data_IF_467268007100
#
_entry.id   IF_467268007100
#
_cell.length_a   1.000
_cell.length_b   1.000
_cell.length_c   1.000
_cell.angle_alpha   90.00
_cell.angle_beta   90.00
_cell.angle_gamma   90.00
#
_symmetry.space_group_name_H-M   'P 1'
#
loop_
_entity.id
_entity.type
_entity.pdbx_description
1 polymer ?
#
# COMPACT_ATOMS: atom_id res chain seq x y z
N UNK A 1 -1.62 4.53 -33.05
CA UNK A 1 -0.27 3.74 -33.54
C UNK A 1 0.53 3.96 -32.56
N UNK A 2 0.47 4.65 -31.04
CA UNK A 2 1.29 4.46 -29.75
C UNK A 2 1.01 2.76 -29.25
N UNK A 3 -0.28 2.29 -29.12
CA UNK A 3 -0.61 1.46 -28.37
C UNK A 3 0.21 -0.03 -28.74
N UNK A 4 0.78 -0.01 -29.93
CA UNK A 4 1.62 -1.23 -29.55
C UNK A 4 2.85 -1.17 -29.40
N UNK A 5 3.49 -0.36 -29.22
CA UNK A 5 4.85 0.11 -28.63
C UNK A 5 4.87 -0.64 -27.16
N UNK A 6 3.89 -0.63 -26.42
CA UNK A 6 4.30 -0.73 -25.32
C UNK A 6 4.27 -2.99 -24.93
N UNK A 7 3.60 -2.96 -25.78
CA UNK A 7 3.06 -4.36 -25.80
C UNK A 7 4.46 -5.00 -26.54
N UNK A 8 5.04 -4.75 -27.08
CA UNK A 8 6.26 -5.01 -27.55
C UNK A 8 7.63 -4.87 -27.21
N UNK A 9 7.79 -4.34 -26.07
CA UNK A 9 8.98 -3.74 -25.22
C UNK A 9 8.96 -4.60 -23.63
N UNK A 10 9.94 -6.10 -24.38
CA UNK A 10 10.44 -7.05 -23.39
C UNK A 10 9.26 -7.90 -22.45
N UNK A 11 8.59 -8.44 -22.22
CA UNK A 11 7.47 -8.89 -21.50
C UNK A 11 8.88 -9.09 -20.38
N UNK A 12 9.88 -9.72 -20.49
CA UNK A 12 11.22 -9.96 -19.36
C UNK A 12 11.38 -8.53 -18.38
N UNK A 13 10.59 -7.35 -18.83
CA UNK A 13 11.38 -6.49 -18.28
C UNK A 13 9.61 -5.82 -17.55
N UNK A 14 8.58 -5.77 -17.74
CA UNK A 14 7.51 -6.14 -17.13
C UNK A 14 7.66 -7.07 -15.74
N UNK A 15 7.92 -8.52 -16.05
CA UNK A 15 7.74 -9.43 -15.10
C UNK A 15 9.05 -9.09 -13.99
N UNK A 16 9.98 -8.49 -14.63
CA UNK A 16 11.12 -8.15 -13.56
C UNK A 16 10.98 -6.91 -12.53
N UNK A 17 9.91 -5.92 -13.17
CA UNK A 17 9.45 -5.21 -11.84
C UNK A 17 7.95 -5.60 -11.26
N UNK A 18 7.36 -6.39 -12.18
CA UNK A 18 6.06 -7.24 -11.46
C UNK A 18 6.25 -7.98 -10.35
N UNK A 19 7.75 -8.37 -10.23
CA UNK A 19 8.73 -9.14 -9.17
C UNK A 19 9.38 -8.09 -8.12
N UNK A 20 9.86 -7.29 -8.22
CA UNK A 20 10.18 -6.41 -7.48
C UNK A 20 9.06 -5.70 -6.45
N UNK A 21 8.33 -5.19 -7.49
CA UNK A 21 7.19 -4.72 -6.51
C UNK A 21 5.89 -5.56 -5.78
N UNK A 22 5.89 -6.84 -6.64
CA UNK A 22 5.53 -7.62 -5.53
C UNK A 22 6.63 -8.05 -4.37
N UNK A 23 7.90 -8.16 -4.33
CA UNK A 23 8.42 -8.19 -3.41
C UNK A 23 8.13 -7.44 -2.18
N UNK A 24 8.29 -5.99 -2.49
CA UNK A 24 7.42 -5.05 -1.48
C UNK A 24 6.56 -4.90 -0.47
N UNK A 25 5.56 -5.51 -1.05
CA UNK A 25 5.01 -5.70 -0.92
C UNK A 25 4.59 -6.84 -0.03
N UNK A 26 5.54 -7.79 0.39
CA UNK A 26 5.85 -9.35 0.69
C UNK A 26 6.69 -8.90 1.85
N UNK A 27 7.49 -7.77 1.81
CA UNK A 27 8.78 -7.25 2.51
C UNK A 27 8.39 -7.58 4.03
N UNK A 28 9.63 -7.64 4.81
CA UNK A 28 9.30 -7.88 6.25
C UNK A 28 10.48 -6.74 6.78
N UNK A 29 9.35 -5.41 6.59
CA UNK A 29 10.04 -4.22 7.44
C UNK A 29 9.92 -4.21 9.02
N UNK A 30 10.64 -4.55 9.86
CA UNK A 30 11.27 -4.48 11.35
C UNK A 30 11.36 -3.19 11.56
N UNK A 31 9.97 -2.31 11.45
CA UNK A 31 10.00 -1.03 11.77
C UNK A 31 9.29 -1.21 13.33
N UNK A 32 10.08 -0.29 14.27
CA UNK A 32 9.27 -0.23 15.47
C UNK A 32 8.03 -0.08 15.33
N UNK A 33 6.76 -0.62 15.28
CA UNK A 33 5.42 -0.12 15.39
C UNK A 33 5.43 1.43 16.07
N UNK A 34 4.85 2.32 15.47
CA UNK A 34 4.89 3.52 16.19
C UNK A 34 3.15 3.68 16.23
N UNK A 35 2.97 4.23 17.93
CA UNK A 35 2.06 4.40 18.27
C UNK A 35 0.82 5.30 17.59
N UNK A 36 0.32 4.99 16.18
CA UNK A 36 -0.59 5.83 16.35
C UNK A 36 -2.21 5.22 15.96
N UNK A 37 -2.58 4.92 17.42
CA UNK A 37 -3.94 4.93 17.30
C UNK A 37 -4.71 5.98 17.02
N UNK A 38 -5.36 6.02 15.62
CA UNK A 38 -6.12 7.35 15.35
C UNK A 38 -7.48 6.70 15.55
N UNK A 39 -7.65 6.22 16.87
CA UNK A 39 -9.15 5.80 17.27
C UNK A 39 -9.31 7.62 18.23
N UNK A 40 -11.10 7.90 17.98
CA UNK A 40 -11.64 8.73 18.68
C UNK A 40 -10.88 8.46 19.85
N UNK A 41 -11.14 7.52 20.59
CA UNK A 41 -11.36 7.49 21.99
C UNK A 41 -9.91 7.43 22.44
N UNK A 42 -8.62 7.40 21.70
CA UNK A 42 -7.27 7.46 22.59
C UNK A 42 -6.57 9.03 22.26
N UNK A 43 -6.88 10.07 21.67
CA UNK A 43 -7.00 11.23 21.55
C UNK A 43 -7.77 12.23 23.15
N UNK A 44 -8.77 11.48 23.67
CA UNK A 44 -9.34 11.75 25.07
C UNK A 44 -8.77 11.59 25.98
N UNK A 45 -7.82 10.12 25.73
CA UNK A 45 -7.31 9.43 26.97
C UNK A 45 -8.09 8.45 27.69
N UNK A 46 -9.03 8.29 26.71
CA UNK A 46 -10.11 6.88 27.46
C UNK A 46 -9.39 5.85 26.97
N UNK A 47 -9.63 4.62 27.76
CA UNK A 47 -9.33 3.14 27.25
C UNK A 47 -9.95 2.81 25.91
N UNK A 48 -9.42 2.09 25.18
CA UNK A 48 -9.66 1.73 23.89
C UNK A 48 -10.95 0.57 24.73
N UNK A 49 -12.06 -0.15 23.99
CA UNK A 49 -12.89 -0.90 24.28
C UNK A 49 -13.46 -1.46 22.85
N UNK A 50 -13.92 -2.85 23.40
CA UNK A 50 -15.00 -2.87 21.98
C UNK A 50 -14.33 -3.25 20.74
N UNK A 51 -14.70 -3.29 19.56
CA UNK A 51 -14.51 -3.31 18.42
C UNK A 51 -12.91 -2.50 18.16
N UNK A 52 -12.63 -1.21 18.51
CA UNK A 52 -11.41 -0.10 18.50
C UNK A 52 -10.29 -1.31 19.37
N UNK A 53 -10.52 -1.80 20.42
CA UNK A 53 -9.50 -2.26 21.29
C UNK A 53 -9.35 -3.74 20.43
N UNK A 54 -10.01 -4.21 19.90
CA UNK A 54 -10.13 -5.28 18.79
C UNK A 54 -8.97 -5.47 17.76
N UNK A 55 -9.41 -3.88 17.24
CA UNK A 55 -8.53 -3.40 15.82
C UNK A 55 -6.89 -3.27 16.43
N UNK A 56 -6.66 -2.70 17.90
CA UNK A 56 -5.22 -2.34 18.00
C UNK A 56 -4.87 -4.02 18.55
N UNK A 57 -5.04 -4.31 18.91
CA UNK A 57 -4.93 -6.16 19.23
C UNK A 57 -4.40 -7.03 18.18
N UNK A 58 -5.48 -7.04 17.03
CA UNK A 58 -4.84 -7.00 15.55
C UNK A 58 -3.80 -6.49 15.22
N UNK A 59 -3.73 -5.54 15.00
CA UNK A 59 -2.45 -4.58 14.43
C UNK A 59 -0.96 -4.95 15.25
N UNK A 60 -1.35 -4.72 16.82
CA UNK A 60 -0.14 -5.63 17.09
C UNK A 60 0.90 -7.10 17.09
N UNK A 61 -0.73 -7.42 16.71
CA UNK A 61 -0.09 -8.92 16.27
C UNK A 61 0.62 -9.19 14.77
N UNK A 62 -0.34 -7.99 13.89
CA UNK A 62 -0.01 -7.85 12.70
C UNK A 62 1.59 -7.52 12.70
N UNK A 63 2.18 -6.50 13.25
CA UNK A 63 3.13 -6.39 13.50
C UNK A 63 4.01 -6.67 14.29
N UNK A 64 3.84 -8.20 15.25
CA UNK A 64 4.88 -9.45 15.52
C UNK A 64 5.03 -10.02 14.31
N UNK A 65 4.69 -10.39 13.20
CA UNK A 65 4.59 -10.73 11.72
C UNK A 65 3.51 -12.11 12.12
N UNK A 66 2.71 -12.44 12.99
CA UNK A 66 2.04 -13.11 13.57
C UNK A 66 0.73 -13.11 12.81
N UNK A 67 0.75 -13.01 11.22
CA UNK A 67 -0.49 -12.69 10.44
C UNK A 67 -1.59 -13.43 10.24
N UNK A 68 -2.03 -14.83 10.27
CA UNK A 68 -2.77 -15.62 10.61
C UNK A 68 -3.70 -15.23 11.98
N UNK A 69 -2.82 -14.86 13.06
CA UNK A 69 -3.47 -14.38 14.19
C UNK A 69 -4.02 -13.29 14.30
N UNK A 70 -3.30 -12.54 13.45
CA UNK A 70 -4.11 -10.91 13.62
C UNK A 70 -4.96 -10.77 12.26
N UNK A 71 -5.08 -11.83 11.08
CA UNK A 71 -6.19 -11.64 10.24
C UNK A 71 -7.47 -12.56 11.06
N UNK A 72 -7.28 -13.26 12.36
CA UNK A 72 -8.10 -13.80 12.92
C UNK A 72 -9.19 -13.14 13.69
N UNK A 73 -8.19 -11.86 14.71
CA UNK A 73 -8.31 -10.93 15.11
C UNK A 73 -9.51 -9.82 14.21
N UNK A 74 -8.63 -9.55 13.48
CA UNK A 74 -9.58 -8.53 12.44
C UNK A 74 -11.18 -9.30 12.25
N UNK A 75 -10.96 -10.25 12.23
CA UNK A 75 -12.64 -11.07 11.67
C UNK A 75 -13.33 -11.22 12.60
N UNK A 76 -12.61 -10.86 14.31
CA UNK A 76 -13.63 -10.05 15.17
C UNK A 76 -14.30 -9.27 15.41
N UNK A 77 -13.23 -8.38 14.69
CA UNK A 77 -14.07 -6.72 14.67
C UNK A 77 -14.74 -6.72 13.63
N UNK A 78 -14.54 -7.32 12.53
CA UNK A 78 -15.62 -7.41 11.13
C UNK A 78 -16.99 -8.07 11.68
N UNK A 79 -16.96 -9.03 12.60
CA UNK A 79 -18.00 -9.55 13.15
C UNK A 79 -18.67 -8.77 14.17
N UNK A 80 -18.05 -8.01 14.97
CA UNK A 80 -18.61 -7.10 15.61
C UNK A 80 -19.66 -6.02 15.90
N UNK A 81 -20.86 -6.71 16.46
CA UNK A 81 -22.18 -5.72 16.34
C UNK A 81 -21.67 -4.03 16.41
N UNK A 82 -20.92 -3.67 17.47
CA UNK A 82 -20.12 -2.43 17.59
C UNK A 82 -19.52 -1.75 16.97
N UNK A 83 -18.94 -2.43 15.79
CA UNK A 83 -18.00 -1.97 14.85
C UNK A 83 -18.66 -0.64 14.21
N UNK A 84 -17.78 0.50 14.49
CA UNK A 84 -18.36 1.73 13.56
C UNK A 84 -17.44 1.25 12.21
N UNK A 85 -17.97 2.29 10.98
CA UNK A 85 -17.40 2.41 9.70
C UNK A 85 -16.11 2.30 9.67
N UNK A 86 -15.36 3.40 10.74
CA UNK A 86 -13.85 3.50 10.61
C UNK A 86 -13.25 2.39 11.29
N UNK A 87 -13.87 1.26 12.25
CA UNK A 87 -13.59 0.38 12.88
C UNK A 87 -13.40 -0.85 11.84
N UNK A 88 -14.47 -1.25 10.94
CA UNK A 88 -14.86 -2.07 9.91
C UNK A 88 -13.26 -1.50 8.75
N UNK A 89 -13.24 0.08 8.62
CA UNK A 89 -12.45 0.22 7.89
C UNK A 89 -10.70 -0.41 8.03
N UNK A 90 -10.66 -0.07 9.03
CA UNK A 90 -8.82 -0.34 9.80
C UNK A 90 -8.91 -1.97 9.53
N UNK A 91 -10.36 -2.75 10.30
CA UNK A 91 -10.18 -4.24 10.42
C UNK A 91 -10.43 -4.89 8.08
N UNK A 92 -10.87 -4.09 7.69
CA UNK A 92 -10.68 -4.84 6.36
C UNK A 92 -9.24 -4.43 5.59
N UNK A 93 -8.19 -3.47 6.08
CA UNK A 93 -7.42 -3.06 5.98
C UNK A 93 -6.14 -3.73 6.46
N UNK A 94 -6.53 -3.76 7.54
CA UNK A 94 -5.53 -5.11 7.86
C UNK A 94 -5.39 -6.33 8.01
N UNK A 95 -6.74 -6.85 7.32
CA UNK A 95 -7.18 -8.40 7.26
C UNK A 95 -6.32 -8.56 5.52
N UNK A 96 -6.60 -7.14 4.59
CA UNK A 96 -5.65 -7.56 3.12
C UNK A 96 -4.59 -7.41 3.54
N UNK A 97 -3.70 -6.67 4.20
CA UNK A 97 -2.23 -6.79 4.80
C UNK A 97 -2.06 -8.22 5.42
N UNK A 98 -2.74 -8.95 6.12
CA UNK A 98 -2.34 -9.87 6.44
C UNK A 98 -2.55 -11.15 5.25
N UNK A 99 -3.75 -10.95 4.62
CA UNK A 99 -3.63 -12.04 3.32
C UNK A 99 -2.27 -11.69 2.42
N UNK A 100 -2.23 -10.94 2.13
CA UNK A 100 -0.88 -10.02 1.41
C UNK A 100 0.13 -10.87 2.03
N UNK A 101 0.38 -11.15 3.26
CA UNK A 101 1.81 -11.43 3.95
C UNK A 101 1.84 -12.81 3.72
N UNK A 102 0.30 -14.13 3.83
CA UNK A 102 0.12 -15.71 4.30
C UNK A 102 0.13 -15.37 2.69
N UNK A 103 -0.15 -14.97 1.82
CA UNK A 103 -0.56 -15.70 0.09
C UNK A 103 -0.22 -14.59 -0.83
N UNK A 104 -0.14 -13.66 -0.51
CA UNK A 104 0.56 -13.00 -1.55
C UNK A 104 -0.22 -11.95 -2.32
N UNK A 105 0.45 -11.00 -3.10
CA UNK A 105 -0.27 -9.54 -3.27
C UNK A 105 -1.78 -9.44 -3.73
N UNK A 106 -2.09 -9.87 -4.42
CA UNK A 106 -3.44 -10.38 -4.83
C UNK A 106 -4.56 -10.68 -3.87
N UNK A 107 -4.08 -11.58 -2.94
CA UNK A 107 -5.39 -11.99 -2.08
C UNK A 107 -5.81 -10.87 -1.02
N UNK A 108 -5.17 -9.38 -1.19
CA UNK A 108 -5.60 -8.40 -0.20
C UNK A 108 -6.69 -7.53 -1.27
N UNK A 109 -6.93 -7.56 -2.17
CA UNK A 109 -7.61 -6.70 -3.37
C UNK A 109 -8.94 -6.85 -2.73
N UNK A 110 -9.98 -7.44 -2.30
CA UNK A 110 -11.16 -7.23 -1.97
C UNK A 110 -11.37 -6.46 -0.74
N UNK A 111 -10.27 -7.10 0.13
CA UNK A 111 -10.36 -6.51 1.83
C UNK A 111 -10.01 -5.13 1.43
N UNK A 112 -9.04 -4.41 0.90
CA UNK A 112 -8.38 -2.93 0.71
C UNK A 112 -9.54 -2.40 0.11
N UNK A 113 -10.20 -3.01 -0.78
CA UNK A 113 -11.47 -2.34 -1.70
C UNK A 113 -12.45 -1.88 -0.26
N UNK A 114 -13.04 -3.28 0.45
CA UNK A 114 -13.85 -2.91 1.68
C UNK A 114 -13.67 -2.05 2.43
N UNK A 115 -12.36 -1.92 2.74
CA UNK A 115 -11.51 -0.60 3.32
C UNK A 115 -11.85 1.01 3.01
N UNK A 116 -11.41 0.88 1.44
CA UNK A 116 -12.19 1.63 1.35
C UNK A 116 -13.45 2.25 0.86
N UNK A 117 -14.69 1.05 0.84
CA UNK A 117 -16.02 1.59 0.83
C UNK A 117 -16.16 2.17 2.26
N UNK A 118 -15.70 1.85 2.99
CA UNK A 118 -16.19 2.22 4.48
C UNK A 118 -15.42 3.88 4.73
N UNK A 119 -14.24 4.00 4.49
CA UNK A 119 -13.27 5.09 4.36
C UNK A 119 -12.82 4.85 3.34
N UNK A 120 -13.27 6.15 2.63
CA UNK A 120 -12.25 6.54 1.04
C UNK A 120 -10.83 7.03 1.49
N UNK A 121 -10.50 7.53 2.67
CA UNK A 121 -9.32 8.11 2.65
C UNK A 121 -8.40 7.36 3.70
N UNK A 122 -8.57 5.79 3.92
CA UNK A 122 -8.33 5.00 4.54
C UNK A 122 -6.75 4.81 3.89
N UNK A 123 -5.45 4.99 3.94
CA UNK A 123 -3.94 4.94 3.78
C UNK A 123 -3.28 3.65 3.36
N UNK A 124 -3.50 2.82 4.32
CA UNK A 124 -3.17 1.36 3.99
C UNK A 124 -3.32 0.59 3.02
N UNK A 125 -4.77 0.55 3.03
CA UNK A 125 -5.82 0.54 2.00
C UNK A 125 -5.39 0.50 0.67
N UNK A 126 -5.27 2.18 0.97
CA UNK A 126 -4.78 2.60 -0.55
C UNK A 126 -3.64 1.98 -1.36
N UNK A 127 -2.33 2.37 -0.06
CA UNK A 127 -1.05 1.72 -0.74
C UNK A 127 -0.97 -0.14 -1.36
N UNK A 128 -1.77 -0.78 0.00
CA UNK A 128 -2.05 -2.22 -0.40
C UNK A 128 -2.70 -2.63 -1.62
N UNK A 129 -3.92 -1.84 -1.77
CA UNK A 129 -4.14 -1.83 -3.32
C UNK A 129 -3.60 -2.00 -4.40
N UNK A 130 -2.97 -0.79 -4.14
CA UNK A 130 -2.15 0.01 -5.30
C UNK A 130 -1.02 -1.03 -5.93
N UNK A 131 -0.79 -1.15 -5.02
CA UNK A 131 0.69 -2.77 -5.14
C UNK A 131 0.25 -4.02 -5.41
N UNK A 132 -0.96 -3.73 -4.68
CA UNK A 132 -1.68 -5.25 -5.66
C UNK A 132 -2.07 -5.29 -6.85
N UNK A 133 -2.73 -3.89 -7.45
CA UNK A 133 -2.97 -3.93 -8.99
C UNK A 133 -1.90 -3.46 -9.64
N UNK A 134 -1.17 -2.66 -9.57
CA UNK A 134 0.58 -2.62 -10.08
C UNK A 134 0.99 -4.43 -9.86
N UNK A 135 1.11 -5.21 -9.26
CA UNK A 135 1.55 -6.65 -8.96
C UNK A 135 1.01 -7.56 -10.39
N UNK A 136 -0.56 -7.27 -10.41
CA UNK A 136 -1.32 -7.78 -11.49
C UNK A 136 -0.53 -6.96 -13.10
N UNK A 137 -0.36 -5.79 -13.45
CA UNK A 137 -0.19 -5.33 -14.00
C UNK A 137 -1.24 -5.24 -15.32
N UNK A 138 -2.30 -5.66 -15.44
CA UNK A 138 -3.05 -4.69 -16.07
C UNK A 138 -3.54 -3.60 -16.24
N UNK A 139 -3.86 -3.02 -17.76
CA UNK A 139 -3.57 -1.42 -17.96
C UNK A 139 -4.87 -1.14 -16.87
N UNK A 140 -5.61 -1.61 -17.01
CA UNK A 140 -7.29 -0.89 -15.91
C UNK A 140 -6.58 -0.94 -14.58
N UNK A 141 -6.07 -2.01 -13.96
CA UNK A 141 -5.50 -2.30 -12.82
C UNK A 141 -4.32 -1.40 -11.81
N UNK A 142 -3.36 -0.32 -13.17
CA UNK A 142 -2.72 0.64 -13.37
C UNK A 142 -3.70 2.16 -13.18
N UNK A 143 -4.52 1.85 -14.14
CA UNK A 143 -5.23 3.17 -14.02
C UNK A 143 -6.16 3.38 -12.63
N UNK A 144 -6.14 2.27 -11.99
CA UNK A 144 -7.43 2.49 -10.86
C UNK A 144 -6.06 2.91 -9.71
N UNK A 145 -4.43 1.63 -9.66
CA UNK A 145 -4.07 2.28 -8.62
C UNK A 145 -2.92 3.51 -8.57
N UNK A 146 -3.20 4.53 -10.01
CA UNK A 146 -3.09 5.92 -9.92
C UNK A 146 -4.30 6.69 -8.81
N UNK A 147 -5.22 6.42 -9.09
CA UNK A 147 -6.27 6.63 -8.59
C UNK A 147 -6.33 6.62 -6.99
N UNK A 148 -6.21 5.25 -6.59
CA UNK A 148 -6.05 5.22 -5.51
C UNK A 148 -4.59 5.78 -4.86
N UNK A 149 -3.39 5.89 -5.40
CA UNK A 149 -2.46 6.28 -4.80
C UNK A 149 -2.42 8.04 -4.66
N UNK A 150 -3.09 8.81 -5.79
CA UNK A 150 -3.51 10.16 -6.30
C UNK A 150 -4.44 10.26 -5.07
N UNK A 151 -5.17 9.96 -4.08
CA UNK A 151 -6.39 9.95 -3.14
C UNK A 151 -5.20 9.82 -1.79
N UNK A 152 -4.35 9.37 -1.96
CA UNK A 152 -3.21 9.80 -0.29
C UNK A 152 -3.43 11.31 -0.02
N UNK A 153 -3.36 12.54 -1.09
CA UNK A 153 -3.22 13.58 -0.88
C UNK A 153 -4.51 14.21 -0.91
N UNK A 154 -4.74 15.18 0.05
CA UNK A 154 -5.40 16.07 0.19
C UNK A 154 -5.59 16.95 -1.38
N UNK A 155 -4.08 17.46 -1.62
CA UNK A 155 -4.22 18.42 -2.68
C UNK A 155 -3.33 17.70 -3.57
N UNK A 156 -3.24 18.35 -5.06
CA UNK A 156 -2.77 18.24 -6.14
C UNK A 156 -0.80 18.05 -6.04
N UNK A 157 0.10 16.66 -6.18
CA UNK A 157 1.22 16.76 -6.49
C UNK A 157 2.12 15.98 -5.30
N UNK A 158 2.07 15.76 -4.24
CA UNK A 158 2.37 14.85 -3.24
C UNK A 158 1.33 14.68 -2.20
N UNK A 159 1.45 13.48 -1.74
CA UNK A 159 1.00 12.76 -0.73
C UNK A 159 2.53 12.42 0.50
N UNK A 160 2.14 12.10 2.02
CA UNK A 160 2.93 11.95 2.69
C UNK A 160 2.03 10.43 3.38
N UNK A 161 2.36 9.06 3.07
CA UNK A 161 2.58 8.06 3.79
C UNK A 161 2.95 7.51 4.77
N UNK A 162 2.40 7.41 6.16
CA UNK A 162 3.13 6.70 7.19
C UNK A 162 2.54 5.73 7.29
N UNK A 163 3.84 4.43 7.48
CA UNK A 163 3.44 3.11 7.98
C UNK A 163 3.44 2.87 9.23
N UNK A 164 1.95 3.05 9.71
CA UNK A 164 1.68 3.05 11.46
C UNK A 164 1.77 1.80 11.95
N UNK A 165 1.56 0.78 10.86
CA UNK A 165 1.55 -1.06 11.31
C UNK A 165 2.90 -1.73 10.82
N UNK A 166 3.70 -1.15 10.43
CA UNK A 166 4.43 -2.24 9.57
C UNK A 166 4.30 -2.96 8.64
N UNK A 167 3.70 -2.22 7.90
CA UNK A 167 3.29 -3.10 6.37
C UNK A 167 4.19 -3.35 5.72
N UNK A 168 5.47 -2.43 5.68
CA UNK A 168 6.86 -2.85 5.15
C UNK A 168 6.67 -1.96 3.67
N UNK A 169 5.78 -1.60 4.14
CA UNK A 169 6.25 0.00 2.31
C UNK A 169 6.54 1.54 2.80
N UNK A 170 7.43 1.77 2.48
CA UNK A 170 8.06 3.32 2.97
C UNK A 170 7.49 4.12 2.19
N UNK A 171 7.26 5.50 2.97
CA UNK A 171 6.97 6.40 1.80
C UNK A 171 7.57 6.70 0.32
N UNK A 172 8.72 6.30 0.25
CA UNK A 172 8.95 6.58 -0.87
C UNK A 172 9.21 5.50 -1.91
N UNK A 173 8.75 4.42 -0.96
CA UNK A 173 8.15 3.35 -1.76
C UNK A 173 6.85 3.56 -2.81
N UNK A 174 5.93 3.85 -1.90
CA UNK A 174 4.54 4.61 -2.51
C UNK A 174 4.64 5.32 -3.31
N UNK A 175 5.69 6.73 -3.33
CA UNK A 175 5.68 7.23 -4.41
C UNK A 175 6.55 6.51 -5.81
N UNK A 176 7.48 5.45 -5.66
CA UNK A 176 7.90 4.78 -6.75
C UNK A 176 7.00 4.29 -7.28
N UNK A 177 6.04 3.35 -6.33
CA UNK A 177 4.68 2.82 -7.09
C UNK A 177 4.13 3.72 -8.08
N UNK A 178 3.65 4.90 -7.82
CA UNK A 178 3.13 6.12 -8.58
C UNK A 178 3.95 6.22 -10.27
N UNK A 179 5.12 6.31 -9.71
CA UNK A 179 5.77 6.55 -10.42
C UNK A 179 5.79 6.09 -11.71
N UNK A 180 6.01 4.13 -11.29
CA UNK A 180 6.09 3.41 -12.06
C UNK A 180 4.33 3.19 -12.76
N UNK A 181 3.63 3.43 -11.97
CA UNK A 181 1.97 3.35 -12.74
C UNK A 181 1.80 4.91 -13.34
N UNK A 182 2.23 6.09 -13.62
CA UNK A 182 2.43 6.69 -14.42
C UNK A 182 3.32 6.46 -15.67
N UNK A 183 4.17 6.01 -15.45
CA UNK A 183 5.16 5.66 -16.36
C UNK A 183 4.80 4.74 -17.61
N UNK A 184 3.41 3.47 -16.76
CA UNK A 184 2.94 2.79 -17.24
C UNK A 184 1.85 3.41 -18.40
N UNK A 185 0.80 4.71 -17.77
CA UNK A 185 0.42 5.40 -18.12
C UNK A 185 0.55 6.34 -19.75
N UNK A 186 2.01 6.39 -19.63
CA UNK A 186 2.73 7.18 -20.86
C UNK A 186 2.67 8.59 -20.17
N UNK A 187 2.36 8.96 -18.83
CA UNK A 187 2.70 9.92 -17.75
C UNK A 187 4.26 10.22 -17.85
N UNK A 188 5.14 10.38 -18.54
CA UNK A 188 6.59 10.74 -18.13
C UNK A 188 6.83 11.64 -17.28
N UNK A 189 6.49 12.78 -17.28
CA UNK A 189 6.38 14.13 -16.55
C UNK A 189 6.09 13.57 -15.01
N UNK A 190 4.96 13.13 -14.99
CA UNK A 190 4.60 12.76 -13.57
C UNK A 190 5.20 11.42 -12.96
N UNK A 191 5.78 10.64 -13.71
CA UNK A 191 6.65 10.15 -13.93
C UNK A 191 7.90 10.34 -12.87
N UNK A 192 8.19 11.40 -13.49
CA UNK A 192 10.02 11.75 -13.12
C UNK A 192 9.81 12.39 -11.84
N UNK A 193 8.40 13.41 -11.92
CA UNK A 193 7.83 14.10 -10.48
C UNK A 193 8.17 12.71 -9.39
N UNK A 194 7.59 12.28 -9.57
CA UNK A 194 7.18 11.09 -8.53
C UNK A 194 8.64 10.22 -8.42
N UNK A 195 9.62 9.65 -9.04
CA UNK A 195 10.91 9.10 -8.66
C UNK A 195 11.53 10.04 -8.01
N UNK A 196 11.74 10.82 -7.99
CA UNK A 196 12.68 12.13 -7.59
C UNK A 196 12.37 12.14 -5.89
N UNK A 197 10.74 12.58 -5.96
CA UNK A 197 10.31 12.70 -4.58
C UNK A 197 10.63 11.27 -4.07
N UNK A 198 10.71 10.26 -4.42
CA UNK A 198 11.22 8.71 -3.74
C UNK A 198 12.15 8.97 -3.48
N UNK A 199 13.41 9.23 -4.31
CA UNK A 199 14.74 9.44 -4.30
C UNK A 199 15.30 10.39 -3.12
N UNK A 200 14.53 11.51 -3.10
CA UNK A 200 14.53 12.43 -1.82
C UNK A 200 14.19 12.36 -0.44
N UNK A 201 12.90 10.89 -0.70
CA UNK A 201 12.98 10.45 0.74
C UNK A 201 13.32 9.35 1.12
N UNK A 202 14.20 8.87 0.48
CA UNK A 202 15.05 7.37 0.52
C UNK A 202 16.35 7.42 1.00
N UNK A 203 16.74 7.68 2.28
CA UNK A 203 17.58 7.90 2.94
C UNK A 203 19.39 7.02 2.82
N UNK A 204 18.56 5.84 2.55
CA UNK A 204 19.60 4.68 1.87
C UNK A 204 19.74 4.34 0.50
N UNK A 205 18.97 5.63 -0.66
CA UNK A 205 18.75 4.93 -1.99
C UNK A 205 19.74 3.58 -2.58
N UNK A 206 20.78 4.15 -2.76
CA UNK A 206 21.41 3.13 -3.35
C UNK A 206 21.44 1.82 -2.81
N UNK A 207 20.57 0.46 -3.77
CA UNK A 207 20.43 -0.90 -3.62
C UNK A 207 18.68 -1.06 -3.19
N UNK A 208 18.46 0.23 -3.25
CA UNK A 208 17.11 -0.13 -2.14
C UNK A 208 16.10 -0.48 -3.84
N UNK A 209 14.61 -0.87 -3.29
CA UNK A 209 13.75 -0.79 -4.22
C UNK A 209 13.67 0.52 -5.19
N UNK A 210 13.61 1.52 -4.66
CA UNK A 210 13.68 2.66 -5.40
C UNK A 210 14.60 2.84 -6.30
N UNK A 211 15.64 2.60 -5.94
CA UNK A 211 17.00 3.08 -7.13
C UNK A 211 16.92 2.19 -8.08
N UNK A 212 16.69 0.25 -7.70
CA UNK A 212 16.05 -0.23 -8.89
C UNK A 212 14.80 0.26 -9.69
N UNK A 213 14.05 0.79 -9.05
CA UNK A 213 12.73 1.41 -10.06
C UNK A 213 13.22 2.63 -10.84
N UNK A 214 14.02 3.56 -10.16
CA UNK A 214 14.77 4.73 -10.88
C UNK A 214 15.90 4.08 -12.04
N UNK A 215 16.64 3.18 -11.63
CA UNK A 215 17.10 2.93 -12.73
C UNK A 215 16.18 2.54 -14.21
N UNK A 216 15.33 1.33 -13.82
CA UNK A 216 14.55 1.17 -14.56
C UNK A 216 13.96 1.72 -15.63
N UNK A 217 13.15 3.12 -15.01
CA UNK A 217 12.28 4.13 -15.46
C UNK A 217 13.13 4.81 -16.43
N UNK A 218 15.08 5.10 -15.44
CA UNK A 218 15.97 5.75 -16.52
C UNK A 218 16.02 5.14 -18.12
N UNK A 219 16.27 3.83 -17.66
CA UNK A 219 17.02 2.81 -19.04
C UNK A 219 15.91 2.96 -20.40
N UNK A 220 14.43 3.26 -20.10
CA UNK A 220 13.40 3.16 -21.31
C UNK A 220 13.02 4.82 -21.57
N UNK A 221 13.26 5.23 -22.55
CA UNK A 221 12.79 6.11 -23.17
C UNK A 221 11.08 6.17 -23.44
#
# INVERSE_FOLDING_TARGET
>A
MLEIKMEKRNPLIKTLLCMILGLLMIGCGAAPGGDSLDGANSDLGLPLSGAAEKNAAAWNTFGDSSYSAAKTLFNQTIGSGDATAHDLSEAYAGRGWAEVKLNGSSHGISDFRLALEKNSAQPEARVGLAGALISKGERSDIDEAVTVLEGLSSSAGSFSFIDRYNVGVTNAEAHAMLAYAYFVQGNRAKSDEQISIARDLDSQFTGTPVDQIDEILSFIP
#
